data_IF_599217862337
#
_entry.id   IF_599217862337
#
_cell.length_a   1.000
_cell.length_b   1.000
_cell.length_c   1.000
_cell.angle_alpha   90.00
_cell.angle_beta   90.00
_cell.angle_gamma   90.00
#
_symmetry.space_group_name_H-M   'P 1'
#
loop_
_entity.id
_entity.type
_entity.pdbx_description
1 polymer ?
#
# COMPACT_ATOMS: atom_id res chain seq x y z
N UNK A 1 47.11 -40.19 56.55
CA UNK A 1 47.10 -38.86 54.99
C UNK A 1 45.83 -39.66 54.42
N UNK A 2 44.67 -38.90 54.52
CA UNK A 2 43.46 -38.66 53.51
C UNK A 2 43.34 -38.10 52.11
N UNK A 3 43.24 -39.01 51.40
CA UNK A 3 43.40 -39.07 50.05
C UNK A 3 41.48 -38.93 49.35
N UNK A 4 40.39 -37.88 49.19
CA UNK A 4 39.37 -38.30 48.80
C UNK A 4 39.54 -38.04 47.54
N UNK A 5 39.00 -38.99 46.57
CA UNK A 5 38.86 -38.88 45.13
C UNK A 5 37.19 -38.55 45.01
N UNK A 6 37.11 -36.68 45.04
CA UNK A 6 36.03 -36.53 44.54
C UNK A 6 35.62 -36.78 42.71
N UNK A 7 34.84 -37.52 42.68
CA UNK A 7 34.63 -37.78 41.25
C UNK A 7 33.65 -36.92 40.81
N UNK A 8 33.26 -35.52 40.71
CA UNK A 8 32.77 -34.73 40.19
C UNK A 8 32.68 -34.34 39.37
N UNK A 9 31.62 -35.37 38.29
CA UNK A 9 31.50 -34.61 37.00
C UNK A 9 30.42 -33.77 36.88
N UNK A 10 30.41 -32.68 36.78
CA UNK A 10 30.02 -31.23 36.80
C UNK A 10 29.41 -30.76 35.62
N UNK A 11 28.58 -31.72 35.11
CA UNK A 11 27.80 -31.12 33.45
C UNK A 11 27.45 -30.21 33.75
N UNK A 12 28.38 -28.89 33.62
CA UNK A 12 27.69 -27.31 33.44
C UNK A 12 26.80 -27.30 32.23
N UNK A 13 25.55 -27.51 32.45
CA UNK A 13 24.50 -26.64 31.78
C UNK A 13 25.15 -25.36 30.79
N UNK A 14 25.22 -25.19 29.71
CA UNK A 14 25.51 -24.31 29.20
C UNK A 14 23.55 -23.74 28.35
N UNK A 15 22.95 -23.11 29.73
CA UNK A 15 21.65 -22.41 29.41
C UNK A 15 22.22 -21.09 29.30
N UNK A 16 23.40 -20.23 28.71
CA UNK A 16 23.01 -18.70 28.70
C UNK A 16 22.46 -18.42 27.28
N UNK A 17 21.11 -18.25 27.92
CA UNK A 17 20.22 -17.60 26.81
C UNK A 17 20.68 -16.11 27.07
N UNK A 18 21.62 -15.64 25.67
CA UNK A 18 21.86 -14.24 25.07
C UNK A 18 20.34 -13.73 24.80
N UNK A 19 19.88 -13.36 26.22
CA UNK A 19 18.17 -12.36 26.24
C UNK A 19 18.50 -11.04 26.51
N UNK A 20 19.68 -10.72 26.59
CA UNK A 20 20.21 -9.26 26.58
C UNK A 20 20.54 -7.85 25.68
N UNK A 21 21.29 -8.49 24.58
CA UNK A 21 22.30 -8.01 23.56
C UNK A 21 21.59 -8.36 22.27
N UNK A 22 20.34 -8.30 22.20
CA UNK A 22 19.64 -8.34 20.83
C UNK A 22 19.34 -7.30 20.25
N UNK A 23 18.65 -6.15 21.08
CA UNK A 23 17.78 -4.94 20.70
C UNK A 23 18.67 -3.82 20.17
N UNK A 24 20.04 -3.95 20.48
CA UNK A 24 21.00 -3.05 19.63
C UNK A 24 21.16 -2.57 17.97
N UNK A 25 20.73 -3.35 17.27
CA UNK A 25 20.48 -3.79 16.01
C UNK A 25 20.80 -2.38 15.43
N UNK A 26 20.32 -1.39 15.61
CA UNK A 26 20.16 0.13 15.69
C UNK A 26 21.36 1.06 15.69
N UNK A 27 21.90 0.81 16.95
CA UNK A 27 23.25 1.94 17.67
C UNK A 27 24.43 1.41 17.62
N UNK A 28 24.67 0.62 16.36
CA UNK A 28 26.13 0.18 16.03
C UNK A 28 26.19 0.34 14.73
N UNK A 29 27.29 0.62 13.52
CA UNK A 29 27.61 0.86 12.94
C UNK A 29 27.93 -0.71 11.72
N UNK A 30 27.93 -1.26 12.31
CA UNK A 30 27.66 -3.14 12.10
C UNK A 30 26.02 -3.52 12.11
N UNK A 31 25.69 -3.19 13.26
CA UNK A 31 24.00 -3.19 13.13
C UNK A 31 23.25 -2.49 11.92
N UNK A 32 23.98 -1.26 11.60
CA UNK A 32 23.38 -0.51 10.55
C UNK A 32 23.58 -0.98 8.82
N UNK A 33 24.89 -1.85 8.88
CA UNK A 33 24.84 -2.32 7.75
C UNK A 33 24.10 -4.19 7.45
N UNK A 34 24.11 -4.64 8.52
CA UNK A 34 23.06 -5.84 8.65
C UNK A 34 21.26 -5.23 8.40
N UNK A 35 20.82 -4.40 9.11
CA UNK A 35 19.89 -3.37 8.86
C UNK A 35 19.70 -3.35 7.20
N UNK A 36 21.00 -2.73 6.78
CA UNK A 36 20.71 -2.31 5.27
C UNK A 36 20.26 -3.66 4.68
N UNK A 37 20.82 -5.00 4.84
CA UNK A 37 20.66 -6.14 4.11
C UNK A 37 19.48 -6.85 4.51
N UNK A 38 18.90 -6.32 5.52
CA UNK A 38 17.08 -7.14 5.46
C UNK A 38 16.11 -6.39 5.37
N UNK A 39 16.30 -4.98 5.12
CA UNK A 39 15.91 -3.82 4.47
C UNK A 39 15.91 -4.25 3.09
N UNK A 40 16.87 -4.41 2.47
CA UNK A 40 17.02 -5.25 0.95
C UNK A 40 16.44 -6.18 0.37
N UNK A 41 16.78 -7.36 1.65
CA UNK A 41 16.01 -8.37 1.01
C UNK A 41 14.68 -8.55 1.25
N UNK A 42 13.80 -7.80 2.33
CA UNK A 42 12.52 -7.46 1.99
C UNK A 42 11.87 -6.64 1.44
N UNK A 43 12.22 -5.66 0.67
CA UNK A 43 11.92 -4.39 -0.50
C UNK A 43 11.14 -5.92 -1.42
N UNK A 44 12.59 -6.52 -1.52
CA UNK A 44 12.93 -7.80 -3.41
C UNK A 44 11.98 -9.06 -2.86
N UNK A 45 11.67 -9.07 -1.55
CA UNK A 45 11.34 -10.45 -1.10
C UNK A 45 9.89 -10.81 -0.51
N UNK A 46 9.31 -9.20 -0.42
CA UNK A 46 7.89 -9.30 0.40
C UNK A 46 7.68 -8.20 -0.32
N UNK A 47 8.39 -6.49 -0.55
CA UNK A 47 7.37 -5.49 -0.81
C UNK A 47 6.91 -5.69 -2.23
N UNK A 48 8.13 -5.98 -3.27
CA UNK A 48 8.20 -5.89 -5.07
C UNK A 48 6.60 -7.40 -5.17
N UNK A 49 6.87 -8.15 -4.91
CA UNK A 49 5.70 -9.27 -4.94
C UNK A 49 4.41 -9.46 -4.43
N UNK A 50 4.67 -8.73 -3.36
CA UNK A 50 2.88 -7.65 -2.79
C UNK A 50 2.39 -6.74 -3.97
N UNK A 51 3.11 -6.37 -4.35
CA UNK A 51 2.94 -4.52 -5.24
C UNK A 51 2.12 -5.40 -6.30
N UNK A 52 3.16 -6.51 -6.57
CA UNK A 52 3.38 -7.17 -8.49
C UNK A 52 1.37 -7.62 -8.16
N UNK A 53 1.34 -8.58 -7.02
CA UNK A 53 0.19 -9.28 -6.55
C UNK A 53 -1.07 -8.19 -7.23
N UNK A 54 -1.28 -7.13 -6.28
CA UNK A 54 -2.14 -6.15 -5.84
C UNK A 54 -2.38 -5.41 -7.19
N UNK A 55 -1.24 -4.97 -8.00
CA UNK A 55 -1.06 -4.59 -9.48
C UNK A 55 -1.70 -5.64 -10.43
N UNK A 56 -1.72 -6.71 -10.38
CA UNK A 56 -2.50 -7.87 -11.17
C UNK A 56 -4.06 -7.83 -10.65
N UNK A 57 -4.30 -7.92 -9.45
CA UNK A 57 -5.68 -7.64 -8.67
C UNK A 57 -6.82 -6.81 -8.94
N UNK A 58 -5.96 -5.09 -9.23
CA UNK A 58 -6.90 -4.21 -9.26
C UNK A 58 -6.86 -3.79 -10.66
N UNK A 59 -6.02 -4.52 -12.04
CA UNK A 59 -5.30 -4.28 -12.90
C UNK A 59 -7.22 -5.13 -13.83
N UNK A 60 -7.24 -6.22 -12.94
CA UNK A 60 -8.47 -7.33 -13.26
C UNK A 60 -10.07 -6.62 -13.33
N UNK A 61 -9.78 -6.17 -11.98
CA UNK A 61 -11.18 -5.41 -11.65
C UNK A 61 -10.68 -4.26 -12.68
N UNK A 62 -10.30 -3.67 -12.86
CA UNK A 62 -10.22 -2.54 -13.57
C UNK A 62 -10.84 -2.88 -15.14
N UNK A 63 -10.50 -3.93 -15.50
CA UNK A 63 -10.62 -4.52 -16.76
C UNK A 63 -12.45 -5.35 -16.71
N UNK A 64 -12.97 -5.28 -15.50
CA UNK A 64 -14.50 -5.73 -15.16
C UNK A 64 -14.95 -4.48 -15.03
N UNK A 65 -14.41 -3.49 -14.13
CA UNK A 65 -15.35 -2.75 -13.93
C UNK A 65 -15.51 -2.07 -15.03
N UNK A 66 -14.52 -1.50 -16.18
CA UNK A 66 -14.37 -1.42 -17.56
C UNK A 66 -15.76 -1.50 -18.33
N UNK A 67 -16.08 -3.13 -18.41
CA UNK A 67 -16.66 -3.96 -19.05
C UNK A 67 -18.47 -3.52 -18.44
N UNK A 68 -18.45 -3.47 -17.11
CA UNK A 68 -19.71 -3.68 -16.04
C UNK A 68 -20.28 -2.20 -16.08
N UNK A 69 -19.40 -1.23 -15.69
CA UNK A 69 -19.68 -0.26 -14.46
C UNK A 69 -20.36 0.59 -15.91
N UNK A 70 -21.33 0.74 -16.03
CA UNK A 70 -22.62 2.35 -16.52
C UNK A 70 -21.87 3.08 -15.78
N UNK A 71 -22.25 4.25 -16.09
CA UNK A 71 -22.29 5.12 -15.69
C UNK A 71 -23.17 5.73 -14.98
N UNK A 72 -23.47 6.28 -13.95
CA UNK A 72 -24.78 6.43 -13.33
C UNK A 72 -25.93 7.54 -13.75
N UNK A 73 -26.96 7.47 -14.18
CA UNK A 73 -27.95 8.35 -14.81
C UNK A 73 -28.34 9.80 -13.73
N UNK A 74 -27.90 10.69 -14.97
CA UNK A 74 -28.45 12.29 -14.19
C UNK A 74 -29.07 12.50 -13.61
N UNK A 75 -28.90 12.33 -12.05
CA UNK A 75 -29.89 13.30 -11.36
C UNK A 75 -29.61 14.84 -10.66
N UNK A 76 -30.18 15.80 -11.19
CA UNK A 76 -29.65 16.86 -10.61
C UNK A 76 -30.01 17.54 -9.13
N UNK A 77 -29.31 16.78 -8.36
CA UNK A 77 -29.40 17.22 -6.96
C UNK A 77 -28.41 18.52 -6.46
N UNK A 78 -29.21 19.40 -6.04
CA UNK A 78 -28.83 20.74 -5.67
C UNK A 78 -27.20 20.81 -4.73
N UNK A 79 -27.45 19.87 -3.96
CA UNK A 79 -26.09 19.99 -3.70
C UNK A 79 -24.84 19.16 -4.37
N UNK A 80 -25.14 18.56 -5.56
CA UNK A 80 -24.28 18.18 -6.59
C UNK A 80 -23.65 19.11 -7.75
N UNK A 81 -22.55 19.32 -8.04
CA UNK A 81 -21.92 20.06 -9.23
C UNK A 81 -22.71 21.64 -8.98
N UNK A 82 -22.13 22.08 -7.51
CA UNK A 82 -22.74 23.20 -7.16
C UNK A 82 -21.18 24.29 -7.99
N UNK A 83 -21.65 25.30 -8.62
CA UNK A 83 -21.04 26.23 -9.19
C UNK A 83 -21.26 27.98 -8.93
N UNK A 84 -20.40 28.42 -7.75
CA UNK A 84 -20.87 29.87 -6.89
C UNK A 84 -20.03 30.84 -7.98
N UNK A 85 -18.76 30.52 -8.19
CA UNK A 85 -17.67 31.05 -8.63
C UNK A 85 -17.43 30.21 -9.86
N UNK A 86 -16.93 30.91 -11.49
CA UNK A 86 -16.60 30.45 -12.33
C UNK A 86 -14.98 30.01 -11.99
N UNK A 87 -14.30 29.05 -12.34
CA UNK A 87 -13.30 28.41 -12.35
C UNK A 87 -11.91 29.28 -12.85
N UNK A 88 -10.99 29.29 -12.29
CA UNK A 88 -10.10 29.88 -13.22
C UNK A 88 -9.11 29.66 -14.37
N UNK A 89 -9.56 28.63 -14.64
CA UNK A 89 -9.31 28.07 -16.22
C UNK A 89 -10.22 27.86 -17.48
N UNK A 90 -9.75 27.85 -18.31
CA UNK A 90 -10.90 26.48 -19.43
C UNK A 90 -12.06 27.56 -20.00
N UNK A 91 -12.74 27.21 -19.75
CA UNK A 91 -14.36 27.77 -19.48
C UNK A 91 -15.00 28.47 -18.27
N UNK A 92 -14.47 28.13 -17.12
CA UNK A 92 -14.96 28.34 -15.99
C UNK A 92 -16.10 27.41 -15.75
N UNK A 93 -16.00 26.00 -16.31
CA UNK A 93 -17.53 25.41 -15.70
C UNK A 93 -16.84 24.01 -15.33
N UNK A 94 -15.67 23.44 -16.10
CA UNK A 94 -15.00 22.86 -15.92
C UNK A 94 -14.01 22.29 -15.04
N UNK A 95 -14.19 21.11 -14.26
CA UNK A 95 -13.16 20.95 -12.73
C UNK A 95 -11.83 20.65 -13.48
N UNK A 96 -10.87 20.56 -12.70
CA UNK A 96 -9.41 20.37 -12.99
C UNK A 96 -9.29 19.11 -13.22
N UNK A 97 -10.02 18.04 -13.34
CA UNK A 97 -9.78 16.48 -13.63
C UNK A 97 -10.86 16.20 -14.48
N UNK A 98 -11.47 16.77 -15.26
CA UNK A 98 -13.03 16.75 -15.63
C UNK A 98 -12.54 15.63 -17.10
N UNK A 99 -13.91 14.88 -16.95
CA UNK A 99 -14.04 13.49 -17.70
C UNK A 99 -15.30 13.71 -18.56
N UNK A 100 -15.44 14.13 -19.63
CA UNK A 100 -16.51 14.39 -20.30
C UNK A 100 -17.70 12.98 -20.48
N UNK A 101 -16.94 11.84 -20.41
CA UNK A 101 -17.90 10.73 -20.31
C UNK A 101 -18.48 10.58 -18.88
N UNK A 102 -17.77 10.39 -17.60
CA UNK A 102 -18.42 10.23 -16.58
C UNK A 102 -18.22 11.34 -15.33
N UNK A 103 -18.37 12.24 -15.69
CA UNK A 103 -18.06 14.35 -14.72
C UNK A 103 -19.28 14.77 -15.44
N UNK A 104 -20.93 14.57 -14.93
CA UNK A 104 -21.69 15.30 -15.49
C UNK A 104 -21.31 16.94 -15.08
N UNK A 105 -21.48 17.94 -15.84
CA UNK A 105 -21.84 19.31 -15.36
C UNK A 105 -23.20 19.46 -14.32
N UNK A 106 -23.42 20.93 -14.16
CA UNK A 106 -24.67 21.59 -14.10
C UNK A 106 -26.20 21.02 -14.62
N UNK A 107 -25.46 20.96 -16.40
CA UNK A 107 -27.16 20.90 -17.13
C UNK A 107 -27.05 18.90 -17.46
N UNK A 108 -25.99 18.36 -17.16
CA UNK A 108 -26.27 17.23 -17.86
C UNK A 108 -24.50 16.31 -17.54
N UNK A 109 -24.58 15.41 -18.52
CA UNK A 109 -23.06 14.47 -19.31
C UNK A 109 -22.99 15.19 -20.37
N UNK A 110 -22.07 15.19 -20.90
CA UNK A 110 -21.57 16.17 -22.29
C UNK A 110 -21.78 15.29 -23.26
N UNK A 111 -21.14 14.23 -23.35
CA UNK A 111 -21.49 12.94 -23.87
C UNK A 111 -22.95 11.61 -24.21
N UNK A 112 -23.18 11.13 -25.28
CA UNK A 112 -24.04 10.53 -24.62
C UNK A 112 -23.88 8.92 -24.45
N UNK A 113 -24.46 8.29 -23.79
CA UNK A 113 -23.91 6.84 -22.84
C UNK A 113 -23.82 5.87 -24.21
N UNK A 114 -22.84 5.85 -24.96
CA UNK A 114 -22.83 4.18 -25.53
C UNK A 114 -22.84 3.50 -24.82
N UNK A 115 -24.01 2.82 -25.20
CA UNK A 115 -25.14 1.68 -25.26
C UNK A 115 -23.52 0.46 -26.12
N UNK A 116 -22.34 0.02 -24.89
CA UNK A 116 -21.80 -1.31 -25.51
C UNK A 116 -22.35 -2.60 -24.98
N UNK A 117 -23.07 -3.07 -26.40
CA UNK A 117 -23.65 -4.51 -26.72
C UNK A 117 -22.69 -5.64 -26.73
#
# INVERSE_FOLDING_TARGET
MAGRIALGRSFVRKYSTETGAKFDVYASQRGSDKAGKIWKNVTYFVALPTVALAMVNTYLMEQEEAKTRKRPEFKRYDHFRIRTKRFPWGDGNHTLFHNPYRNALPDGYETEEEEHH
#
